data_IF_711346544542
#
_entry.id   IF_711346544542
#
_cell.length_a   1.000
_cell.length_b   1.000
_cell.length_c   1.000
_cell.angle_alpha   90.00
_cell.angle_beta   90.00
_cell.angle_gamma   90.00
#
_symmetry.space_group_name_H-M   'P 1'
#
loop_
_entity.id
_entity.type
_entity.pdbx_description
1 polymer ?
#
# COMPACT_ATOMS: atom_id res chain seq x y z
N UNK A 1 -56.81 -15.56 24.87
CA UNK A 1 -56.76 -14.14 24.48
C UNK A 1 -54.86 -13.92 24.36
N UNK A 2 -54.05 -14.65 24.03
CA UNK A 2 -52.58 -14.01 24.01
C UNK A 2 -51.75 -14.19 22.51
N UNK A 3 -52.75 -13.92 21.78
CA UNK A 3 -51.82 -13.88 20.21
C UNK A 3 -51.49 -12.40 19.58
N UNK A 4 -52.54 -11.31 20.25
CA UNK A 4 -52.39 -9.75 19.68
C UNK A 4 -51.28 -9.09 20.35
N UNK A 5 -50.40 -9.44 21.27
CA UNK A 5 -49.64 -8.74 21.81
C UNK A 5 -47.76 -8.66 21.13
N UNK A 6 -47.67 -9.56 20.23
CA UNK A 6 -46.95 -10.32 19.46
C UNK A 6 -46.48 -9.25 18.13
N UNK A 7 -47.96 -8.58 17.58
CA UNK A 7 -47.97 -7.85 16.34
C UNK A 7 -47.41 -6.67 16.24
N UNK A 8 -47.22 -5.98 17.98
CA UNK A 8 -47.05 -4.99 17.98
C UNK A 8 -45.20 -4.51 18.07
N UNK A 9 -44.94 -5.66 18.43
CA UNK A 9 -43.74 -5.43 18.92
C UNK A 9 -42.30 -5.60 17.37
N UNK A 10 -43.68 -6.70 16.17
CA UNK A 10 -42.85 -7.08 15.03
C UNK A 10 -42.62 -4.93 13.72
N UNK A 11 -44.01 -4.38 14.43
CA UNK A 11 -44.34 -3.04 13.56
C UNK A 11 -42.75 -2.07 14.15
N UNK A 12 -42.49 -2.18 15.20
CA UNK A 12 -42.02 -1.17 15.65
C UNK A 12 -40.41 -1.04 15.46
N UNK A 13 -39.34 -2.38 15.07
CA UNK A 13 -38.56 -2.59 14.12
C UNK A 13 -38.12 -1.94 13.10
N UNK A 14 -39.71 -1.87 12.28
CA UNK A 14 -39.56 -1.24 10.78
C UNK A 14 -39.21 -0.10 10.81
N UNK A 15 -39.38 0.69 11.53
CA UNK A 15 -39.20 2.24 11.49
C UNK A 15 -37.62 2.40 12.06
N UNK A 16 -36.53 1.49 12.45
CA UNK A 16 -34.79 1.89 12.70
C UNK A 16 -34.25 0.89 12.03
N UNK A 17 -34.59 1.09 10.63
CA UNK A 17 -33.93 1.32 9.31
C UNK A 17 -32.94 1.66 9.18
N UNK A 18 -31.84 2.13 9.52
CA UNK A 18 -30.77 3.22 9.58
C UNK A 18 -30.98 3.08 7.89
N UNK A 19 -31.00 4.40 7.37
CA UNK A 19 -30.78 4.43 5.67
C UNK A 19 -29.65 3.76 4.92
N UNK A 20 -30.09 3.46 4.05
CA UNK A 20 -28.37 2.21 3.32
C UNK A 20 -27.72 3.10 3.01
N UNK A 21 -26.63 3.12 3.92
CA UNK A 21 -25.74 4.09 4.09
C UNK A 21 -24.67 3.47 2.50
N UNK A 22 -25.31 4.63 1.48
CA UNK A 22 -24.23 4.78 0.45
C UNK A 22 -23.34 3.80 0.94
N UNK A 23 -22.80 3.17 -0.14
CA UNK A 23 -21.22 2.48 0.14
C UNK A 23 -20.48 3.27 -0.29
N UNK A 24 -19.86 3.78 1.07
CA UNK A 24 -18.67 5.08 0.86
C UNK A 24 -17.74 3.99 -0.17
N UNK A 25 -18.03 5.05 -1.30
CA UNK A 25 -17.25 4.41 -2.07
C UNK A 25 -15.95 4.51 -1.89
N UNK A 26 -14.89 3.20 -2.25
CA UNK A 26 -14.25 2.94 -1.20
C UNK A 26 -12.95 3.98 -1.14
N UNK A 27 -12.54 4.58 -0.28
CA UNK A 27 -12.20 6.00 0.09
C UNK A 27 -11.08 6.01 -1.03
N UNK A 28 -10.90 6.68 -2.14
CA UNK A 28 -10.25 6.30 -3.51
C UNK A 28 -8.59 6.49 -2.91
N UNK A 29 -8.26 4.93 -3.04
CA UNK A 29 -7.05 4.84 -2.31
C UNK A 29 -6.19 6.06 -2.10
N UNK A 30 -5.38 7.09 -1.26
CA UNK A 30 -5.38 8.31 -1.79
C UNK A 30 -4.48 7.97 -2.45
N UNK A 31 -4.48 8.48 -3.96
CA UNK A 31 -3.83 8.01 -5.68
C UNK A 31 -2.84 8.83 -4.89
N UNK A 32 -1.81 6.70 -4.80
CA UNK A 32 -0.62 7.28 -4.48
C UNK A 32 -0.15 7.96 -5.27
N UNK A 33 0.35 9.07 -5.26
CA UNK A 33 0.77 9.95 -6.11
C UNK A 33 1.54 9.47 -7.69
N UNK A 34 0.93 9.11 -8.52
CA UNK A 34 1.93 8.84 -9.46
C UNK A 34 3.07 9.30 -9.28
N UNK A 35 4.20 8.36 -8.82
CA UNK A 35 5.42 8.69 -8.89
C UNK A 35 5.97 9.61 -10.04
N UNK A 36 5.26 10.87 -10.33
CA UNK A 36 5.50 11.56 -11.26
C UNK A 36 6.96 12.22 -11.08
N UNK A 37 8.38 11.43 -11.16
CA UNK A 37 9.25 11.78 -11.62
C UNK A 37 8.78 13.02 -12.76
N UNK A 38 8.77 14.46 -11.91
CA UNK A 38 8.45 15.78 -12.91
C UNK A 38 9.50 15.54 -14.05
N UNK A 39 9.52 15.87 -14.64
CA UNK A 39 11.00 16.59 -15.47
C UNK A 39 11.72 16.84 -15.01
N UNK A 40 12.92 15.98 -14.24
CA UNK A 40 14.14 16.47 -14.23
C UNK A 40 14.20 17.71 -14.64
N UNK A 41 14.21 18.71 -14.08
CA UNK A 41 15.25 19.74 -13.83
C UNK A 41 16.56 19.58 -13.79
N UNK A 42 17.66 20.02 -15.09
CA UNK A 42 18.94 19.79 -14.85
C UNK A 42 19.11 20.86 -14.42
N UNK A 43 18.85 20.40 -12.44
CA UNK A 43 19.64 21.89 -11.81
C UNK A 43 20.38 20.64 -10.92
N UNK A 44 21.49 20.56 -10.80
CA UNK A 44 22.22 19.97 -10.11
C UNK A 44 21.74 18.88 -8.85
N UNK A 45 21.61 17.66 -9.32
CA UNK A 45 22.03 16.88 -8.42
C UNK A 45 23.17 16.67 -7.80
N UNK A 46 23.83 16.89 -6.17
CA UNK A 46 24.60 16.50 -5.99
C UNK A 46 24.88 14.93 -6.93
N UNK A 47 26.24 14.99 -7.98
CA UNK A 47 26.56 13.81 -8.61
C UNK A 47 26.60 12.02 -7.67
N UNK A 48 27.00 12.80 -6.28
CA UNK A 48 27.00 11.30 -4.97
C UNK A 48 25.84 11.28 -5.20
N UNK A 49 24.31 11.74 -5.04
CA UNK A 49 22.60 11.48 -4.54
C UNK A 49 22.72 10.40 -5.75
N UNK A 50 22.26 11.01 -6.58
CA UNK A 50 22.17 10.25 -7.97
C UNK A 50 22.65 8.93 -8.23
N UNK A 51 24.23 8.84 -8.18
CA UNK A 51 24.69 7.52 -7.83
C UNK A 51 24.92 6.76 -6.86
N UNK A 52 24.76 7.02 -5.77
CA UNK A 52 23.82 6.27 -4.51
C UNK A 52 22.79 5.44 -5.01
N UNK A 53 21.57 6.42 -5.21
CA UNK A 53 20.57 5.52 -5.09
C UNK A 53 20.45 4.73 -6.16
N UNK A 54 20.97 4.87 -7.26
CA UNK A 54 21.36 4.15 -8.70
C UNK A 54 22.17 2.31 -7.98
N UNK A 55 22.95 2.98 -7.03
CA UNK A 55 23.70 1.60 -6.84
C UNK A 55 22.85 0.73 -5.33
N UNK A 56 21.97 1.31 -4.72
CA UNK A 56 20.78 1.09 -4.42
C UNK A 56 20.02 0.15 -4.90
N UNK A 57 19.72 0.87 -5.94
CA UNK A 57 18.42 -0.40 -6.62
C UNK A 57 19.44 -1.04 -7.35
N UNK A 58 20.86 -1.11 -8.51
CA UNK A 58 21.46 -1.83 -9.02
C UNK A 58 21.57 -2.91 -7.72
N UNK A 59 22.08 -3.15 -6.60
CA UNK A 59 22.33 -4.23 -6.17
C UNK A 59 20.87 -4.60 -5.56
N UNK A 60 19.53 -4.21 -5.24
CA UNK A 60 18.39 -4.40 -4.67
C UNK A 60 17.98 -6.02 -6.10
N UNK A 61 17.63 -5.23 -7.08
CA UNK A 61 17.50 -5.57 -8.29
C UNK A 61 18.00 -6.68 -8.77
N UNK A 62 19.79 -6.90 -8.42
CA UNK A 62 20.51 -8.28 -8.69
C UNK A 62 19.92 -9.38 -7.65
N UNK A 63 19.53 -8.83 -6.36
CA UNK A 63 19.54 -10.01 -5.36
C UNK A 63 17.82 -10.19 -5.15
N UNK A 64 16.90 -9.55 -5.94
CA UNK A 64 15.47 -9.40 -6.40
C UNK A 64 15.02 -10.67 -6.97
N UNK A 65 16.01 -10.52 -8.00
CA UNK A 65 15.95 -11.84 -9.15
C UNK A 65 16.34 -13.10 -8.94
N UNK A 66 17.32 -13.23 -7.26
CA UNK A 66 17.34 -14.28 -7.07
C UNK A 66 16.09 -15.10 -6.24
N UNK A 67 15.13 -14.27 -5.57
CA UNK A 67 14.64 -14.59 -4.68
C UNK A 67 13.10 -14.93 -5.78
N UNK A 68 13.71 -14.08 -6.98
CA UNK A 68 12.11 -14.49 -8.09
C UNK A 68 12.19 -16.37 -8.45
N UNK A 69 13.09 -16.90 -8.49
CA UNK A 69 13.54 -17.77 -8.74
C UNK A 69 12.89 -19.02 -7.60
N UNK A 70 12.57 -18.43 -6.22
CA UNK A 70 11.53 -18.91 -5.84
C UNK A 70 10.09 -18.74 -5.78
N UNK A 71 9.39 -20.14 -5.42
CA UNK A 71 8.25 -19.92 -6.08
C UNK A 71 7.08 -20.16 -4.05
N UNK A 72 5.74 -19.74 -4.20
CA UNK A 72 4.90 -19.17 -2.97
C UNK A 72 5.44 -18.57 -2.12
N UNK A 73 5.50 -19.07 -0.83
CA UNK A 73 5.58 -17.75 0.27
C UNK A 73 7.52 -18.10 0.56
N UNK A 74 7.78 -18.71 -0.04
CA UNK A 74 9.25 -18.64 -0.27
C UNK A 74 9.98 -17.80 -0.68
N UNK A 75 9.09 -17.19 -1.78
CA UNK A 75 9.40 -15.91 -2.56
C UNK A 75 9.12 -14.74 -1.53
N UNK A 76 8.34 -14.42 -1.14
CA UNK A 76 8.29 -13.10 -0.19
C UNK A 76 8.75 -13.18 1.25
N UNK A 77 9.40 -14.52 1.87
CA UNK A 77 9.95 -14.15 2.70
C UNK A 77 11.66 -13.83 2.64
N UNK A 78 12.51 -14.14 0.89
CA UNK A 78 13.06 -13.79 0.51
C UNK A 78 13.01 -11.91 0.51
N UNK A 79 12.11 -11.72 -0.58
CA UNK A 79 12.05 -10.39 -1.15
C UNK A 79 11.71 -9.22 0.53
N UNK A 80 10.91 -10.24 1.39
CA UNK A 80 10.76 -8.99 2.55
C UNK A 80 11.88 -8.42 3.13
N UNK A 81 12.86 -9.32 3.80
CA UNK A 81 14.21 -8.63 4.30
C UNK A 81 15.72 -7.76 2.84
N UNK A 82 15.14 -8.32 1.86
CA UNK A 82 15.75 -7.67 0.90
C UNK A 82 15.06 -5.97 0.62
N UNK A 83 13.87 -5.58 0.62
CA UNK A 83 13.08 -4.99 0.63
C UNK A 83 13.59 -3.49 1.95
N UNK A 84 13.45 -4.61 3.34
CA UNK A 84 14.37 -3.60 4.03
C UNK A 84 15.88 -3.14 3.77
N UNK A 85 16.24 -3.63 3.79
CA UNK A 85 18.16 -3.47 3.22
C UNK A 85 17.87 -2.47 2.24
N UNK A 86 17.24 -2.38 1.00
CA UNK A 86 16.97 -1.58 0.34
C UNK A 86 16.31 0.06 0.47
N UNK A 87 15.29 0.13 1.92
CA UNK A 87 15.16 1.35 2.31
C UNK A 87 16.37 1.58 3.09
N UNK A 88 17.07 0.75 3.75
CA UNK A 88 18.31 1.46 4.77
C UNK A 88 19.15 1.58 3.85
N UNK A 89 19.78 1.25 2.88
CA UNK A 89 20.35 1.55 2.15
C UNK A 89 20.17 3.11 1.39
N UNK A 90 18.97 3.58 0.82
CA UNK A 90 18.16 4.29 0.58
C UNK A 90 18.24 5.97 1.23
N UNK A 91 18.31 5.24 2.51
CA UNK A 91 17.97 6.25 4.05
C UNK A 91 19.59 6.66 4.19
N UNK A 92 20.33 6.22 3.64
CA UNK A 92 21.90 6.39 4.12
C UNK A 92 22.24 7.24 3.03
N UNK A 93 21.41 7.31 1.68
CA UNK A 93 22.30 8.20 0.88
C UNK A 93 21.91 9.66 0.68
N UNK A 94 23.18 10.73 0.85
CA UNK A 94 23.16 11.74 0.82
C UNK A 94 21.49 12.67 -0.01
N UNK A 95 21.12 13.52 0.87
CA UNK A 95 20.32 14.35 0.63
C UNK A 95 20.36 15.80 0.00
#
# INVERSE_FOLDING_TARGET
MKKSLLLFVAWALFWTIPAPSRPAQPAKAPAVPPQTWGPHLPGKDPEDTGSCVKQCNAEFERELKSCWALAGSARSDCEQPLRERHRDCYTRCPK
#
